data_IF_999204326820
#
_entry.id   IF_999204326820
#
_cell.length_a   1.000
_cell.length_b   1.000
_cell.length_c   1.000
_cell.angle_alpha   90.00
_cell.angle_beta   90.00
_cell.angle_gamma   90.00
#
_symmetry.space_group_name_H-M   'P 1'
#
loop_
_entity.id
_entity.type
_entity.pdbx_description
1 polymer ?
#
# COMPACT_ATOMS: atom_id res chain seq x y z
N UNK A 1 6.70 10.24 4.26
CA UNK A 1 7.68 9.32 3.42
C UNK A 1 7.54 8.87 2.42
N UNK A 2 7.05 9.08 0.75
CA UNK A 2 6.36 8.24 0.11
C UNK A 2 6.91 6.80 -0.47
N UNK A 3 6.48 6.23 -0.53
CA UNK A 3 6.86 4.70 -0.23
C UNK A 3 6.83 4.55 -2.19
N UNK A 4 7.80 3.69 -2.27
CA UNK A 4 7.69 3.42 -4.13
C UNK A 4 7.65 2.21 -4.49
N UNK A 5 7.84 1.52 -5.33
CA UNK A 5 7.52 0.31 -5.72
C UNK A 5 8.87 -0.52 -5.54
N UNK A 6 8.08 -1.89 -5.47
CA UNK A 6 8.83 -2.72 -4.51
C UNK A 6 9.16 -2.84 -2.98
N UNK A 7 8.71 -1.74 -2.43
CA UNK A 7 8.73 -1.09 -1.07
C UNK A 7 7.57 -2.38 -0.38
N UNK A 8 8.08 -2.88 0.72
CA UNK A 8 7.08 -3.58 1.55
C UNK A 8 6.23 -2.85 2.51
N UNK A 9 5.28 -2.80 2.71
CA UNK A 9 4.09 -2.42 3.85
C UNK A 9 3.02 -3.46 4.22
N UNK A 10 2.82 -3.17 5.15
CA UNK A 10 1.51 -3.64 5.88
C UNK A 10 0.06 -2.55 5.49
N UNK A 11 -0.57 -2.97 5.36
CA UNK A 11 -1.43 -2.80 5.13
C UNK A 11 -2.61 -2.21 6.43
N UNK A 12 -3.13 -1.10 6.78
CA UNK A 12 -4.13 -1.22 7.93
C UNK A 12 -5.46 -0.45 7.13
N UNK A 13 -6.21 -1.20 6.74
CA UNK A 13 -7.67 -1.05 6.30
C UNK A 13 -8.82 -2.27 7.03
N UNK A 14 -9.43 -1.42 8.07
CA UNK A 14 -10.51 -2.39 8.54
C UNK A 14 -11.50 -2.84 7.49
N UNK A 15 -12.15 -2.29 6.28
CA UNK A 15 -12.62 -2.57 5.39
C UNK A 15 -12.29 -3.46 4.29
N UNK A 16 -10.93 -3.35 4.40
CA UNK A 16 -9.86 -4.57 3.41
C UNK A 16 -9.89 -5.83 3.94
N UNK A 17 -9.82 -7.31 3.00
CA UNK A 17 -9.77 -8.26 3.49
C UNK A 17 -8.42 -8.77 3.70
N UNK A 18 -7.37 -7.75 3.32
CA UNK A 18 -5.64 -7.37 3.47
C UNK A 18 -5.51 -6.98 5.02
N UNK A 19 -6.40 -6.41 5.77
CA UNK A 19 -5.90 -5.66 6.86
C UNK A 19 -5.20 -6.76 7.72
N UNK A 20 -3.98 -5.89 8.41
CA UNK A 20 -2.71 -6.14 8.84
C UNK A 20 -1.67 -7.12 8.53
N UNK A 21 -2.40 -7.20 7.29
CA UNK A 21 -0.88 -8.00 6.11
C UNK A 21 -0.09 -7.55 5.63
N UNK A 22 1.28 -8.39 5.51
CA UNK A 22 2.24 -7.07 4.73
C UNK A 22 1.84 -7.78 3.10
N UNK A 23 2.00 -6.50 2.66
CA UNK A 23 2.15 -6.86 0.81
C UNK A 23 3.55 -5.72 0.25
N UNK A 24 3.72 -5.89 -0.67
CA UNK A 24 4.41 -5.31 -2.08
C UNK A 24 3.82 -4.26 -2.72
N UNK A 25 4.37 -3.08 -2.53
CA UNK A 25 3.78 -2.13 -3.46
C UNK A 25 4.30 -2.35 -4.98
N UNK A 26 3.38 -2.27 -5.86
CA UNK A 26 3.79 -2.68 -7.65
C UNK A 26 3.28 -1.35 -8.27
N UNK A 27 2.57 -0.64 -7.47
CA UNK A 27 2.39 0.48 -8.03
C UNK A 27 2.25 1.75 -7.64
N UNK A 28 2.43 2.81 -7.89
CA UNK A 28 2.56 4.57 -7.12
C UNK A 28 1.50 5.01 -8.08
N UNK A 29 0.29 5.68 -7.79
CA UNK A 29 -0.23 6.89 -8.19
C UNK A 29 -0.28 7.81 -7.89
N UNK A 30 0.47 8.71 -8.21
CA UNK A 30 0.58 10.13 -7.86
C UNK A 30 -1.34 11.40 -8.37
N UNK A 31 -1.73 11.73 -7.35
CA UNK A 31 -2.41 13.05 -8.13
C UNK A 31 -1.71 14.07 -7.99
N UNK A 32 -2.42 14.77 -8.91
CA UNK A 32 -2.44 16.24 -9.65
C UNK A 32 -1.73 17.15 -7.82
N UNK A 33 -2.38 16.64 -6.79
CA UNK A 33 -2.57 17.43 -5.65
C UNK A 33 -1.63 17.13 -4.58
N UNK A 34 -0.82 16.08 -4.77
CA UNK A 34 0.26 15.44 -3.86
C UNK A 34 -0.02 14.21 -3.23
N UNK A 35 -1.46 13.67 -3.43
CA UNK A 35 -1.94 12.49 -2.93
C UNK A 35 -1.48 11.58 -3.64
N UNK A 36 -0.70 10.59 -2.86
CA UNK A 36 -0.32 9.55 -3.72
C UNK A 36 -1.31 8.15 -3.16
N UNK A 37 -1.77 7.13 -4.45
CA UNK A 37 -2.35 6.42 -4.08
C UNK A 37 -1.62 5.08 -4.73
N UNK A 38 -1.56 4.02 -3.72
CA UNK A 38 -0.72 2.33 -4.05
C UNK A 38 -1.46 1.46 -4.33
N UNK A 39 -0.90 0.36 -5.34
CA UNK A 39 -1.63 -0.87 -5.48
C UNK A 39 -0.35 -1.60 -5.01
N UNK A 40 -1.07 -2.86 -3.89
CA UNK A 40 -0.27 -3.38 -3.03
C UNK A 40 -0.69 -5.07 -2.97
N UNK A 41 0.18 -5.30 -3.94
CA UNK A 41 0.16 -7.27 -3.75
C UNK A 41 0.37 -7.50 -2.75
N UNK A 42 -0.11 -8.87 -2.61
CA UNK A 42 -0.27 -9.92 -1.56
C UNK A 42 -0.46 -11.03 -2.13
N UNK A 43 -0.10 -12.43 -0.93
CA UNK A 43 0.00 -13.73 -1.60
C UNK A 43 -1.42 -13.73 -2.58
N UNK A 44 -2.63 -13.81 -1.88
CA UNK A 44 -3.90 -14.26 -2.30
C UNK A 44 -4.37 -13.43 -3.39
N UNK A 45 -3.72 -12.09 -3.93
CA UNK A 45 -4.30 -10.56 -4.39
C UNK A 45 -3.35 -9.61 -4.77
N UNK A 46 -4.47 -8.09 -4.76
CA UNK A 46 -3.79 -7.21 -4.95
C UNK A 46 -4.98 -6.26 -4.33
N UNK A 47 -4.39 -5.49 -3.57
CA UNK A 47 -5.34 -3.93 -3.07
C UNK A 47 -4.91 -2.84 -4.26
N UNK A 48 -6.07 -1.75 -5.05
CA UNK A 48 -5.56 -1.08 -5.31
C UNK A 48 -6.31 0.30 -5.23
N UNK A 49 -5.73 1.48 -4.95
CA UNK A 49 -6.01 2.93 -4.27
C UNK A 49 -6.13 2.98 -2.28
N UNK A 50 -4.77 2.34 -2.30
CA UNK A 50 -4.30 2.62 -1.06
C UNK A 50 -4.16 3.78 -0.98
N UNK A 51 -4.42 4.61 -0.07
CA UNK A 51 -3.81 6.04 0.16
C UNK A 51 -2.54 5.69 1.25
N UNK A 52 -1.94 6.49 1.35
CA UNK A 52 -0.23 6.44 1.91
C UNK A 52 -0.55 6.15 3.08
N UNK A 53 -2.12 7.42 3.88
CA UNK A 53 -2.05 6.92 5.41
C UNK A 53 -2.35 5.52 6.04
N UNK A 54 -2.77 4.90 4.81
CA UNK A 54 -3.36 3.39 5.32
C UNK A 54 -2.05 2.24 5.29
N UNK A 55 -0.55 2.44 4.91
CA UNK A 55 0.48 2.25 4.81
C UNK A 55 1.39 2.17 6.05
N UNK A 56 1.84 1.32 6.62
CA UNK A 56 2.73 1.20 7.44
C UNK A 56 4.06 0.57 6.80
N UNK A 57 5.67 1.28 7.01
CA UNK A 57 6.57 0.86 6.46
C UNK A 57 6.77 -0.90 7.26
N UNK A 58 7.14 -1.98 6.17
CA UNK A 58 7.37 -2.86 7.01
C UNK A 58 8.74 -2.94 7.40
N UNK A 59 9.51 -2.78 8.82
CA UNK A 59 10.67 -2.95 9.18
C UNK A 59 10.96 -4.41 9.11
N UNK A 60 12.12 -4.50 8.66
CA UNK A 60 12.74 -6.07 8.09
C UNK A 60 12.92 -6.43 9.71
#
# INVERSE_FOLDING_TARGET
MAFEEDDSVILHDEHSDYDGQEGTITQVVETMFGDANYTVSFEDGQEQGVPEDNLEAAEE
#
